data_IF_695027548968
#
_entry.id   IF_695027548968
#
_cell.length_a   1.000
_cell.length_b   1.000
_cell.length_c   1.000
_cell.angle_alpha   90.00
_cell.angle_beta   90.00
_cell.angle_gamma   90.00
#
_symmetry.space_group_name_H-M   'P 1'
#
loop_
_entity.id
_entity.type
_entity.pdbx_description
1 polymer ?
#
# COMPACT_ATOMS: atom_id res chain seq x y z
N UNK A 1 3.75 -21.29 -39.38
CA UNK A 1 2.80 -22.47 -39.35
C UNK A 1 1.70 -22.36 -37.89
N UNK A 2 0.54 -21.87 -38.54
CA UNK A 2 -0.99 -21.67 -37.82
C UNK A 2 -1.05 -22.43 -36.81
N UNK A 3 -1.07 -22.05 -35.49
CA UNK A 3 -1.94 -23.38 -34.47
C UNK A 3 -3.33 -23.25 -34.88
N UNK A 4 -3.53 -24.78 -35.09
CA UNK A 4 -5.12 -24.79 -35.23
C UNK A 4 -5.44 -25.17 -34.18
N UNK A 5 -6.83 -24.95 -33.12
CA UNK A 5 -7.35 -25.09 -31.75
C UNK A 5 -8.95 -25.63 -32.44
N UNK A 6 -8.58 -26.70 -32.60
CA UNK A 6 -10.26 -26.99 -32.79
C UNK A 6 -10.93 -26.90 -31.46
N UNK A 7 -12.38 -26.07 -31.30
CA UNK A 7 -12.98 -25.62 -30.31
C UNK A 7 -14.49 -25.63 -30.64
N UNK A 8 -14.61 -26.60 -29.85
CA UNK A 8 -16.03 -27.37 -29.53
C UNK A 8 -17.43 -26.68 -28.53
N UNK A 9 -16.67 -25.14 -28.01
CA UNK A 9 -17.04 -24.26 -27.36
C UNK A 9 -16.31 -22.63 -27.82
N UNK A 10 -16.72 -21.74 -27.53
CA UNK A 10 -15.77 -20.54 -27.41
C UNK A 10 -14.67 -20.53 -26.31
N UNK A 11 -13.59 -20.53 -25.99
CA UNK A 11 -12.94 -20.88 -25.16
C UNK A 11 -12.69 -19.64 -24.31
N UNK A 12 -13.09 -19.99 -22.84
CA UNK A 12 -12.35 -19.22 -21.84
C UNK A 12 -10.76 -18.67 -22.01
N UNK A 13 -10.46 -17.81 -22.47
CA UNK A 13 -9.02 -17.62 -22.48
C UNK A 13 -8.87 -16.99 -21.08
N UNK A 14 -8.46 -17.74 -20.36
CA UNK A 14 -7.74 -16.63 -19.15
C UNK A 14 -6.92 -16.08 -18.96
N UNK A 15 -5.83 -15.90 -19.85
CA UNK A 15 -4.89 -15.49 -19.93
C UNK A 15 -4.32 -14.90 -21.44
N UNK A 16 -4.65 -14.04 -21.89
CA UNK A 16 -4.86 -12.91 -22.91
C UNK A 16 -3.38 -12.75 -23.41
N UNK A 17 -2.33 -12.87 -22.91
CA UNK A 17 -0.88 -13.29 -23.46
C UNK A 17 -0.83 -14.16 -24.17
N UNK A 18 -1.29 -15.44 -24.26
CA UNK A 18 -1.25 -16.40 -24.60
C UNK A 18 -1.32 -16.35 -26.20
N UNK A 19 -2.25 -15.50 -26.32
CA UNK A 19 -2.96 -15.06 -27.73
C UNK A 19 -1.92 -14.10 -28.42
N UNK A 20 -1.39 -13.18 -27.54
CA UNK A 20 -0.49 -11.88 -28.26
C UNK A 20 0.33 -12.37 -29.18
N UNK A 21 0.57 -12.12 -30.11
CA UNK A 21 1.49 -12.25 -31.75
C UNK A 21 1.67 -13.70 -32.17
N UNK A 22 0.22 -14.22 -31.81
CA UNK A 22 -0.30 -15.63 -32.81
C UNK A 22 -1.30 -15.23 -33.55
N UNK A 23 -1.46 -15.97 -35.07
CA UNK A 23 -2.59 -16.02 -35.44
C UNK A 23 -3.12 -17.29 -35.19
N UNK A 24 -4.57 -17.13 -34.39
CA UNK A 24 -5.27 -18.63 -34.16
C UNK A 24 -6.12 -18.77 -35.48
N UNK A 25 -6.00 -19.84 -35.58
CA UNK A 25 -7.63 -20.71 -36.28
C UNK A 25 -8.51 -20.93 -35.43
N UNK A 26 -9.50 -20.70 -35.63
CA UNK A 26 -10.50 -21.58 -35.10
C UNK A 26 -11.69 -21.66 -36.13
N UNK A 27 -11.70 -23.06 -35.85
CA UNK A 27 -12.48 -23.70 -36.99
C UNK A 27 -14.13 -23.86 -36.08
N UNK A 28 -15.26 -23.26 -37.20
CA UNK A 28 -16.42 -23.61 -36.69
C UNK A 28 -16.89 -24.74 -37.03
N UNK A 29 -17.31 -25.36 -35.64
CA UNK A 29 -18.17 -26.62 -35.32
C UNK A 29 -18.80 -27.17 -35.98
N UNK A 30 -19.66 -26.21 -36.64
CA UNK A 30 -20.87 -26.33 -37.62
C UNK A 30 -21.02 -26.69 -39.48
N UNK A 31 -19.27 -26.08 -39.78
CA UNK A 31 -19.30 -25.75 -40.82
C UNK A 31 -18.07 -26.04 -41.77
N UNK A 32 -16.81 -26.25 -40.40
CA UNK A 32 -15.72 -26.73 -41.13
C UNK A 32 -14.57 -25.76 -41.29
N UNK A 33 -15.11 -24.46 -41.71
CA UNK A 33 -14.21 -23.53 -42.51
C UNK A 33 -13.88 -22.65 -41.06
N UNK A 34 -12.47 -22.98 -41.73
CA UNK A 34 -11.31 -21.98 -40.45
C UNK A 34 -11.73 -20.47 -40.45
N UNK A 35 -12.38 -20.02 -38.99
CA UNK A 35 -12.07 -18.39 -38.80
C UNK A 35 -10.58 -18.42 -38.60
N UNK A 36 -10.19 -17.24 -39.52
CA UNK A 36 -8.25 -16.83 -38.89
C UNK A 36 -8.75 -15.61 -38.09
N UNK A 37 -8.40 -15.59 -36.82
CA UNK A 37 -8.65 -14.69 -35.74
C UNK A 37 -6.63 -13.75 -35.88
N UNK A 38 -6.96 -13.08 -36.45
CA UNK A 38 -5.46 -11.92 -36.26
C UNK A 38 -5.35 -12.01 -35.10
N UNK A 39 -4.52 -12.54 -34.01
CA UNK A 39 -4.52 -12.23 -32.90
C UNK A 39 -3.70 -10.65 -32.29
N UNK A 40 -3.32 -10.05 -33.10
CA UNK A 40 -2.86 -8.90 -32.85
C UNK A 40 -4.32 -7.69 -32.66
N UNK A 41 -5.19 -8.42 -33.47
CA UNK A 41 -6.46 -7.51 -33.28
C UNK A 41 -7.34 -7.27 -32.55
N UNK A 42 -7.11 -8.81 -31.23
CA UNK A 42 -8.37 -8.72 -30.06
C UNK A 42 -7.55 -7.93 -28.81
N UNK A 43 -8.14 -7.04 -28.72
CA UNK A 43 -8.38 -6.08 -28.00
C UNK A 43 -9.34 -6.58 -26.52
N UNK A 44 -8.16 -7.22 -26.22
CA UNK A 44 -8.46 -7.44 -24.43
C UNK A 44 -8.78 -6.50 -24.08
N UNK A 45 -10.25 -6.39 -23.13
CA UNK A 45 -10.47 -5.22 -22.03
C UNK A 45 -9.17 -4.93 -20.75
N UNK A 46 -8.69 -3.96 -20.25
CA UNK A 46 -7.75 -4.27 -18.94
C UNK A 46 -8.85 -4.20 -18.01
N UNK A 47 -8.37 -4.86 -17.26
CA UNK A 47 -9.26 -5.65 -16.59
C UNK A 47 -9.36 -4.35 -15.28
N UNK A 48 -10.35 -3.55 -14.78
CA UNK A 48 -10.54 -2.40 -13.94
C UNK A 48 -10.03 -2.79 -12.02
N UNK A 49 -9.42 -2.28 -12.12
CA UNK A 49 -8.81 -3.04 -10.47
C UNK A 49 -9.73 -2.36 -9.51
N UNK A 50 -10.08 -1.24 -9.85
CA UNK A 50 -11.54 -0.55 -9.13
C UNK A 50 -12.26 -1.14 -8.49
N UNK A 51 -12.95 -1.90 -9.50
CA UNK A 51 -14.53 -3.05 -9.54
C UNK A 51 -13.82 -4.06 -8.92
N UNK A 52 -12.87 -4.21 -8.24
CA UNK A 52 -12.23 -5.76 -7.97
C UNK A 52 -12.25 -5.17 -5.71
N UNK A 53 -12.40 -6.12 -4.90
CA UNK A 53 -12.03 -6.05 -3.75
C UNK A 53 -10.59 -6.90 -3.48
N UNK A 54 -9.79 -6.62 -2.55
CA UNK A 54 -8.10 -7.35 -2.35
C UNK A 54 -7.90 -8.73 -2.44
N UNK A 55 -9.15 -9.36 -2.32
CA UNK A 55 -8.82 -10.63 -2.71
C UNK A 55 -9.74 -11.14 -4.07
N UNK A 56 -10.02 -10.29 -4.61
CA UNK A 56 -9.67 -10.57 -6.19
C UNK A 56 -11.60 -10.59 -6.25
N UNK A 57 -12.36 -10.46 -5.91
CA UNK A 57 -13.82 -10.72 -6.08
C UNK A 57 -14.28 -9.52 -6.86
N UNK A 58 -15.66 -9.43 -7.70
CA UNK A 58 -16.07 -8.05 -8.62
C UNK A 58 -16.50 -7.66 -7.57
N UNK A 59 -16.53 -6.52 -7.96
CA UNK A 59 -17.79 -4.95 -6.90
C UNK A 59 -18.87 -4.97 -7.90
N UNK A 60 -20.01 -4.42 -7.59
CA UNK A 60 -20.88 -4.25 -8.13
C UNK A 60 -20.42 -2.25 -8.71
N UNK A 61 -20.09 -1.74 -7.45
CA UNK A 61 -19.89 -0.29 -7.24
C UNK A 61 -18.02 -0.25 -7.59
N UNK A 62 -17.94 0.87 -8.27
CA UNK A 62 -16.40 1.21 -7.76
C UNK A 62 -15.64 1.85 -6.44
N UNK A 63 -14.70 1.16 -6.24
CA UNK A 63 -13.69 1.52 -4.73
C UNK A 63 -12.42 1.80 -5.19
N UNK A 64 -11.96 2.73 -4.90
CA UNK A 64 -10.37 3.02 -5.01
C UNK A 64 -9.90 3.34 -3.99
N UNK A 65 -8.02 3.19 -4.08
CA UNK A 65 -7.49 2.92 -2.72
C UNK A 65 -6.16 3.72 -3.52
N UNK A 66 -4.95 3.54 -2.42
CA UNK A 66 -3.58 3.72 -3.05
C UNK A 66 -2.68 2.63 -3.10
N UNK A 67 -3.18 1.34 -2.82
CA UNK A 67 -2.89 0.38 -2.39
C UNK A 67 -4.00 -0.81 -4.08
N UNK A 68 -3.37 -1.33 -5.44
CA UNK A 68 -4.22 -1.84 -5.78
C UNK A 68 -3.20 -3.64 -5.99
N UNK A 69 -3.99 -4.64 -5.54
CA UNK A 69 -3.73 -6.05 -5.59
C UNK A 69 -3.50 -6.91 -7.16
N UNK A 70 -2.41 -7.50 -7.67
CA UNK A 70 -2.37 -7.98 -8.76
C UNK A 70 -2.45 -9.47 -8.84
N UNK A 71 -2.49 -10.96 -8.77
CA UNK A 71 -2.20 -11.76 -8.71
C UNK A 71 -1.94 -12.80 -10.31
N UNK A 72 -2.56 -12.11 -11.27
CA UNK A 72 -1.86 -12.98 -12.40
C UNK A 72 -0.83 -11.80 -13.50
N UNK A 73 -0.75 -12.13 -14.08
CA UNK A 73 -0.26 -11.29 -15.64
C UNK A 73 -1.30 -10.86 -16.52
N UNK A 74 -1.43 -9.87 -17.02
CA UNK A 74 -2.63 -9.43 -17.78
C UNK A 74 -2.50 -7.55 -18.02
N UNK A 75 -3.39 -7.18 -18.54
CA UNK A 75 -3.73 -5.73 -18.85
C UNK A 75 -4.36 -5.26 -17.86
N UNK A 76 -4.36 -4.39 -17.04
CA UNK A 76 -5.47 -3.73 -15.86
C UNK A 76 -4.96 -2.11 -16.09
N UNK A 77 -5.87 -1.75 -15.48
CA UNK A 77 -6.16 0.23 -15.37
C UNK A 77 -6.76 0.17 -14.01
N UNK A 78 -6.46 1.57 -13.55
CA UNK A 78 -7.20 1.59 -12.87
C UNK A 78 -7.91 3.49 -12.77
N UNK A 79 -8.74 4.17 -11.85
CA UNK A 79 -9.05 5.70 -12.48
C UNK A 79 -8.06 6.47 -11.50
N UNK A 80 -7.67 7.44 -12.66
CA UNK A 80 -6.38 8.24 -11.78
C UNK A 80 -7.58 9.24 -10.63
N UNK A 81 -7.56 8.74 -9.29
CA UNK A 81 -8.61 9.57 -8.41
C UNK A 81 -7.33 9.23 -7.04
N UNK A 82 -8.20 10.03 -5.89
CA UNK A 82 -7.16 10.07 -4.80
C UNK A 82 -7.20 9.07 -3.83
N UNK A 83 -6.23 8.27 -3.86
CA UNK A 83 -6.41 6.99 -2.70
C UNK A 83 -8.13 6.97 -2.85
N UNK A 84 -8.33 6.51 -1.39
CA UNK A 84 -10.17 6.26 -1.13
C UNK A 84 -10.69 7.48 -1.74
N UNK A 85 -10.67 8.24 -2.25
CA UNK A 85 -11.59 9.07 -3.05
C UNK A 85 -13.06 8.98 -3.40
N UNK A 86 -13.12 7.88 -4.23
CA UNK A 86 -14.35 7.18 -4.23
C UNK A 86 -14.56 5.84 -3.52
N UNK A 87 -15.84 5.31 -2.97
CA UNK A 87 -16.28 4.62 -2.07
C UNK A 87 -17.60 4.43 -2.63
N UNK A 88 -18.01 3.41 -2.76
CA UNK A 88 -19.51 2.80 -3.38
C UNK A 88 -20.03 3.61 -4.44
N UNK A 89 -18.99 3.23 -5.53
CA UNK A 89 -19.32 4.25 -6.71
C UNK A 89 -19.35 5.64 -6.48
N UNK A 90 -19.39 6.57 -5.32
CA UNK A 90 -19.84 8.10 -5.31
C UNK A 90 -18.28 8.62 -4.71
N UNK A 91 -18.38 9.95 -4.56
CA UNK A 91 -17.38 10.59 -4.26
C UNK A 91 -17.07 10.43 -2.34
N UNK A 92 -16.26 9.90 -2.40
CA UNK A 92 -15.97 9.81 -0.74
C UNK A 92 -15.46 11.01 0.00
N UNK A 93 -16.29 12.05 0.03
CA UNK A 93 -15.82 13.21 0.49
C UNK A 93 -15.16 13.52 2.02
N UNK A 94 -15.98 12.30 3.21
CA UNK A 94 -15.01 12.09 4.28
C UNK A 94 -13.44 12.06 4.34
N UNK A 95 -12.95 11.08 2.81
CA UNK A 95 -11.61 10.98 2.80
C UNK A 95 -10.40 11.85 2.71
N UNK A 96 -11.23 12.85 2.22
CA UNK A 96 -10.74 13.91 1.68
C UNK A 96 -10.72 15.58 1.54
N UNK A 97 -11.82 15.55 2.90
CA UNK A 97 -12.21 16.77 3.80
C UNK A 97 -11.86 16.95 4.88
N UNK A 98 -11.01 17.69 5.32
CA UNK A 98 -10.96 17.96 6.91
C UNK A 98 -11.93 18.21 7.57
N UNK A 99 -12.47 17.77 8.85
CA UNK A 99 -13.28 18.81 9.62
C UNK A 99 -13.43 20.04 10.26
N UNK A 100 -11.84 20.39 9.95
CA UNK A 100 -11.52 21.49 10.36
C UNK A 100 -11.07 21.72 11.84
N UNK A 101 -11.10 20.56 12.34
CA UNK A 101 -11.02 20.88 14.27
C UNK A 101 -9.28 20.84 14.51
N UNK A 102 -9.18 21.20 15.53
CA UNK A 102 -7.97 21.81 16.22
C UNK A 102 -6.61 20.73 15.96
N UNK A 103 -6.31 19.52 16.02
CA UNK A 103 -5.78 18.78 15.63
C UNK A 103 -5.63 18.09 14.20
N UNK A 104 -6.17 18.63 13.38
CA UNK A 104 -6.30 18.48 11.90
C UNK A 104 -5.72 19.64 10.72
N UNK A 105 -5.39 19.28 9.66
CA UNK A 105 -4.82 19.84 8.42
C UNK A 105 -5.40 19.45 7.10
N UNK A 106 -5.83 20.61 6.58
CA UNK A 106 -6.06 19.93 5.19
C UNK A 106 -5.70 18.78 4.48
N UNK A 107 -6.49 18.24 3.48
CA UNK A 107 -6.21 17.60 2.00
C UNK A 107 -5.94 18.17 0.83
N UNK A 108 -4.18 18.06 1.32
CA UNK A 108 -3.79 18.86 -0.33
C UNK A 108 -3.65 17.89 -1.59
N UNK A 109 -2.88 18.32 -2.93
CA UNK A 109 -2.77 18.02 -3.85
C UNK A 109 -1.31 18.12 -3.99
N UNK A 110 -1.02 17.82 -4.98
CA UNK A 110 0.47 18.28 -5.30
C UNK A 110 1.01 19.49 -5.40
N UNK A 111 0.10 20.87 -5.85
CA UNK A 111 0.27 21.88 -5.70
C UNK A 111 0.33 22.85 -4.10
N UNK A 112 -0.29 22.11 -3.39
CA UNK A 112 -0.58 22.28 -1.56
C UNK A 112 -1.85 22.81 -2.12
N UNK A 113 -2.94 22.84 -2.78
CA UNK A 113 -3.86 23.05 -2.89
C UNK A 113 -5.39 21.86 -1.82
N UNK A 114 -6.16 22.62 -1.52
CA UNK A 114 -7.00 21.70 -0.86
C UNK A 114 -7.76 21.01 -2.25
N UNK A 115 -8.02 19.71 -1.82
CA UNK A 115 -8.19 19.08 -2.73
C UNK A 115 -10.18 18.52 -2.43
N UNK A 116 -10.95 19.06 -3.85
CA UNK A 116 -11.94 18.99 -4.20
C UNK A 116 -12.79 18.51 -4.95
N UNK A 117 -12.18 17.34 -5.65
CA UNK A 117 -12.81 16.25 -6.39
C UNK A 117 -11.95 14.72 -6.22
N UNK A 118 -12.49 14.20 -6.18
CA UNK A 118 -11.65 12.54 -5.83
C UNK A 118 -10.64 13.04 -7.26
N UNK A 119 -11.15 12.64 -8.40
CA UNK A 119 -10.79 12.77 -9.74
C UNK A 119 -9.57 14.00 -9.83
N UNK A 120 -8.49 13.48 -10.33
CA UNK A 120 -7.24 14.19 -10.16
C UNK A 120 -7.14 15.46 -10.33
N UNK A 121 -7.88 15.21 -11.99
CA UNK A 121 -8.04 16.09 -13.12
C UNK A 121 -9.28 17.03 -12.97
N UNK A 122 -9.53 17.05 -12.12
CA UNK A 122 -11.28 17.79 -11.70
C UNK A 122 -10.70 18.95 -10.69
N UNK A 123 -9.63 18.97 -10.67
CA UNK A 123 -9.25 20.11 -9.61
C UNK A 123 -8.39 21.06 -10.15
N UNK A 124 -8.73 22.02 -9.96
CA UNK A 124 -7.68 22.84 -10.48
C UNK A 124 -6.51 23.08 -10.46
N UNK A 125 -5.94 23.29 -11.71
CA UNK A 125 -4.44 23.16 -12.77
C UNK A 125 -3.95 21.84 -12.44
N UNK A 126 -4.68 20.36 -12.43
CA UNK A 126 -4.00 19.47 -11.74
C UNK A 126 -4.53 18.29 -13.07
N UNK A 127 -4.29 18.83 -14.53
CA UNK A 127 -4.36 18.24 -15.43
C UNK A 127 -3.19 17.01 -15.63
N UNK A 128 -3.98 15.82 -15.94
CA UNK A 128 -2.98 14.52 -16.00
C UNK A 128 -2.17 14.61 -18.09
N UNK A 129 -0.97 14.41 -18.18
CA UNK A 129 -0.61 14.61 -19.37
C UNK A 129 0.73 13.01 -19.55
N UNK A 130 0.71 12.31 -18.78
CA UNK A 130 1.36 11.35 -18.81
C UNK A 130 1.83 9.98 -17.43
N UNK A 131 1.13 8.85 -17.77
CA UNK A 131 1.98 8.19 -16.66
C UNK A 131 2.85 7.11 -16.77
N UNK A 132 3.68 6.71 -15.48
CA UNK A 132 4.64 6.03 -15.57
C UNK A 132 5.03 4.76 -14.16
N UNK A 133 5.45 4.00 -14.69
CA UNK A 133 6.20 3.25 -13.68
C UNK A 133 7.52 3.86 -13.19
N UNK A 134 7.04 4.17 -11.92
CA UNK A 134 8.48 5.44 -11.03
C UNK A 134 9.24 4.08 -10.47
N UNK A 135 9.16 2.83 -10.00
CA UNK A 135 10.20 1.92 -9.67
C UNK A 135 9.46 0.46 -9.95
N UNK A 136 10.15 -0.61 -9.93
CA UNK A 136 9.44 -1.93 -9.48
C UNK A 136 10.96 -2.75 -8.75
N UNK A 137 9.97 -3.80 -7.80
CA UNK A 137 11.29 -4.57 -7.03
C UNK A 137 11.79 -6.21 -7.87
N UNK A 138 11.25 -6.26 -9.25
CA UNK A 138 12.16 -7.46 -9.89
C UNK A 138 11.88 -6.48 -11.52
N UNK A 139 12.57 -7.28 -12.20
CA UNK A 139 12.88 -6.52 -13.51
C UNK A 139 11.73 -7.18 -14.24
N UNK A 140 10.83 -6.51 -15.34
CA UNK A 140 9.80 -6.77 -15.90
C UNK A 140 8.89 -7.32 -15.53
N UNK A 141 8.62 -6.85 -14.48
CA UNK A 141 7.06 -7.17 -13.76
C UNK A 141 6.22 -6.46 -14.39
N UNK A 142 6.34 -5.35 -14.72
CA UNK A 142 5.26 -4.49 -15.58
C UNK A 142 6.09 -4.07 -16.97
N UNK A 143 6.04 -4.00 -18.23
CA UNK A 143 6.36 -3.71 -19.20
C UNK A 143 5.59 -2.37 -19.62
N UNK A 144 4.59 -2.14 -19.67
CA UNK A 144 4.01 -1.12 -20.57
C UNK A 144 3.08 0.01 -19.12
N UNK A 145 3.27 1.39 -19.28
CA UNK A 145 2.44 2.19 -18.30
C UNK A 145 1.97 3.36 -19.20
N UNK A 146 0.80 3.48 -19.75
CA UNK A 146 -0.24 5.09 -20.32
C UNK A 146 -1.48 5.13 -19.50
N UNK A 147 -1.65 5.93 -19.75
CA UNK A 147 -2.76 7.29 -19.23
C UNK A 147 -3.75 6.82 -20.74
N UNK A 148 -5.33 6.66 -20.39
CA UNK A 148 -6.06 7.05 -20.98
C UNK A 148 -7.82 7.83 -20.62
N UNK A 149 -8.71 8.62 -21.22
CA UNK A 149 -9.57 9.24 -20.91
C UNK A 149 -10.25 8.23 -21.29
N UNK A 150 -11.23 8.11 -20.12
CA UNK A 150 -12.25 7.33 -20.49
C UNK A 150 -13.75 7.78 -19.87
N UNK A 151 -14.84 7.78 -20.52
CA UNK A 151 -16.01 8.18 -19.86
C UNK A 151 -15.86 9.21 -18.74
N UNK A 152 -15.96 8.90 -17.31
CA UNK A 152 -15.57 9.75 -15.64
C UNK A 152 -14.44 10.65 -16.01
N UNK A 153 -13.76 9.53 -16.65
CA UNK A 153 -12.19 10.34 -16.38
C UNK A 153 -11.03 9.91 -16.64
N UNK A 154 -9.59 9.97 -16.69
CA UNK A 154 -8.97 9.30 -16.68
C UNK A 154 -8.46 8.08 -16.00
N UNK A 155 -7.60 7.44 -16.88
CA UNK A 155 -7.33 6.10 -16.43
C UNK A 155 -5.66 5.57 -16.52
N UNK A 156 -5.51 5.17 -15.75
CA UNK A 156 -4.09 4.29 -16.06
C UNK A 156 -4.30 2.75 -16.43
N UNK A 157 -3.48 2.74 -17.31
CA UNK A 157 -3.49 1.25 -18.22
C UNK A 157 -2.09 0.79 -18.19
N UNK A 158 -1.73 -0.58 -17.87
CA UNK A 158 -0.75 -1.08 -17.73
C UNK A 158 -0.55 -2.44 -17.51
N UNK A 159 0.36 -3.03 -18.27
CA UNK A 159 0.61 -4.67 -18.45
C UNK A 159 1.40 -4.77 -17.18
N UNK A 160 0.81 -6.21 -16.48
CA UNK A 160 1.67 -6.98 -15.52
C UNK A 160 2.00 -8.39 -16.54
N UNK A 161 3.46 -8.38 -17.03
CA UNK A 161 4.04 -9.56 -17.45
C UNK A 161 4.65 -10.97 -16.16
N UNK A 162 4.73 -10.50 -15.28
CA UNK A 162 5.19 -11.84 -13.77
C UNK A 162 4.68 -11.32 -12.66
N UNK A 163 3.66 -11.92 -11.79
CA UNK A 163 4.08 -12.23 -10.60
C UNK A 163 4.88 -12.70 -10.16
N UNK A 164 5.99 -12.37 -9.70
CA UNK A 164 7.24 -12.95 -8.96
C UNK A 164 6.42 -14.07 -7.52
N UNK A 165 6.74 -15.45 -7.67
CA UNK A 165 6.63 -16.34 -6.56
C UNK A 165 6.89 -15.69 -4.93
N UNK A 166 8.04 -14.32 -5.09
CA UNK A 166 8.30 -14.17 -3.53
C UNK A 166 7.60 -13.07 -3.70
N UNK A 167 6.40 -12.28 -4.15
CA UNK A 167 5.75 -11.16 -4.49
C UNK A 167 6.75 -10.08 -5.17
N UNK A 168 5.89 -9.00 -5.05
CA UNK A 168 6.65 -7.77 -5.84
C UNK A 168 5.91 -6.68 -5.89
N UNK A 169 6.94 -6.08 -5.73
CA UNK A 169 6.12 -4.06 -5.89
C UNK A 169 6.26 -3.78 -6.80
N UNK A 170 5.40 -2.43 -7.53
CA UNK A 170 5.87 -1.42 -8.69
C UNK A 170 4.71 -0.32 -7.36
N UNK A 171 5.91 0.85 -8.14
CA UNK A 171 5.21 2.49 -8.11
C UNK A 171 4.66 2.59 -9.50
N UNK A 172 3.57 3.18 -9.70
CA UNK A 172 3.19 3.92 -10.80
C UNK A 172 2.62 5.34 -10.59
N UNK A 173 3.40 6.30 -11.13
CA UNK A 173 2.69 7.85 -10.98
C UNK A 173 1.76 8.33 -12.25
N UNK A 174 1.05 9.68 -11.83
CA UNK A 174 0.38 10.26 -13.07
C UNK A 174 1.32 11.72 -12.79
N UNK A 175 1.73 12.32 -13.97
CA UNK A 175 2.51 13.09 -14.46
C UNK A 175 1.53 14.31 -15.00
N UNK A 176 1.93 15.61 -14.47
CA UNK A 176 1.18 16.62 -15.43
C UNK A 176 2.38 17.33 -16.62
N UNK A 177 1.95 17.77 -17.74
CA UNK A 177 2.72 18.09 -19.06
C UNK A 177 3.77 18.77 -18.86
N UNK A 178 4.44 19.37 -17.44
CA UNK A 178 5.71 19.46 -16.77
C UNK A 178 6.47 18.64 -16.66
N UNK A 179 5.89 17.41 -16.50
CA UNK A 179 6.82 16.48 -15.96
C UNK A 179 6.54 15.89 -14.74
N UNK A 180 5.99 16.95 -13.63
CA UNK A 180 5.95 16.83 -12.48
C UNK A 180 4.97 16.06 -11.64
N UNK A 181 5.17 14.72 -11.24
CA UNK A 181 4.17 14.10 -10.14
C UNK A 181 3.35 14.53 -9.76
N UNK A 182 1.85 14.05 -10.02
CA UNK A 182 0.70 14.59 -9.02
C UNK A 182 0.05 13.77 -8.54
N UNK A 183 0.10 12.29 -8.56
CA UNK A 183 0.16 11.23 -7.23
C UNK A 183 0.48 9.64 -7.69
N UNK A 184 0.76 8.98 -6.81
CA UNK A 184 0.99 7.53 -6.97
C UNK A 184 0.34 6.36 -6.77
N UNK A 185 0.32 5.71 -6.98
CA UNK A 185 -0.53 3.94 -6.82
C UNK A 185 1.00 2.75 -5.86
N UNK A 186 0.83 2.18 -5.17
CA UNK A 186 1.40 0.90 -5.04
C UNK A 186 0.39 -0.24 -5.93
N UNK A 187 1.57 -1.07 -6.52
CA UNK A 187 0.80 -2.19 -7.38
C UNK A 187 1.30 -3.38 -6.57
N UNK A 188 0.66 -3.66 -5.50
CA UNK A 188 1.34 -5.07 -5.16
C UNK A 188 1.22 -6.85 -6.20
N UNK A 189 2.08 -7.25 -6.30
CA UNK A 189 1.94 -8.34 -7.15
C UNK A 189 2.43 -9.46 -6.66
N UNK A 190 0.90 -10.62 -6.22
CA UNK A 190 1.17 -11.11 -5.23
C UNK A 190 0.38 -12.25 -5.56
N UNK A 191 0.85 -13.29 -5.89
CA UNK A 191 0.02 -14.77 -5.55
C UNK A 191 -0.87 -15.18 -4.23
N UNK A 192 -0.74 -14.33 -3.18
CA UNK A 192 -1.03 -15.07 -1.63
C UNK A 192 -2.14 -14.69 -1.71
N UNK A 193 -3.14 -15.12 -0.86
CA UNK A 193 -4.26 -15.16 -0.37
C UNK A 193 -4.65 -14.19 0.92
N UNK A 194 -4.58 -12.99 0.72
CA UNK A 194 -4.78 -11.76 1.49
C UNK A 194 -6.21 -11.67 2.24
N UNK A 195 -6.54 -13.07 2.84
CA UNK A 195 -7.65 -13.12 4.05
C UNK A 195 -7.39 -12.28 5.16
N UNK A 196 -8.97 -12.18 5.65
CA UNK A 196 -8.85 -11.58 7.08
C UNK A 196 -8.86 -12.72 7.96
N UNK A 197 -7.45 -12.50 9.24
CA UNK A 197 -7.53 -12.79 10.13
C UNK A 197 -7.82 -12.28 11.33
N UNK A 198 -8.76 -13.13 12.52
CA UNK A 198 -9.43 -12.47 13.11
C UNK A 198 -8.72 -12.82 14.70
N UNK A 199 -8.58 -11.05 15.30
CA UNK A 199 -7.47 -11.06 16.64
C UNK A 199 -8.43 -10.56 17.43
N UNK A 200 -8.14 -10.82 18.93
CA UNK A 200 -8.84 -9.74 19.83
C UNK A 200 -8.40 -9.35 20.66
N UNK A 201 -8.25 -8.12 20.83
CA UNK A 201 -7.47 -7.06 21.49
C UNK A 201 -7.94 -7.83 23.18
N UNK A 202 -7.09 -7.05 23.81
CA UNK A 202 -7.11 -7.03 25.54
C UNK A 202 -8.57 -6.29 26.21
N UNK A 203 -9.32 -5.49 25.13
CA UNK A 203 -10.58 -5.41 25.62
C UNK A 203 -12.08 -6.50 24.96
N UNK A 204 -11.69 -7.22 24.95
CA UNK A 204 -12.66 -8.00 23.77
C UNK A 204 -12.67 -8.06 22.27
N UNK A 205 -12.48 -6.51 22.25
CA UNK A 205 -13.00 -5.73 20.69
C UNK A 205 -11.91 -6.61 19.77
N UNK A 206 -12.77 -7.16 18.25
CA UNK A 206 -12.31 -8.04 17.22
C UNK A 206 -11.68 -7.07 16.68
N UNK A 207 -10.54 -7.53 15.51
CA UNK A 207 -10.01 -6.70 14.57
C UNK A 207 -9.60 -7.92 13.74
N UNK A 208 -9.94 -7.51 12.29
CA UNK A 208 -9.46 -8.44 11.08
C UNK A 208 -8.59 -8.16 10.64
N UNK A 209 -7.28 -8.36 10.96
CA UNK A 209 -6.21 -8.10 10.73
C UNK A 209 -5.95 -8.81 9.08
N UNK A 210 -5.10 -7.73 8.10
CA UNK A 210 -4.59 -9.24 6.81
C UNK A 210 -3.57 -10.13 6.72
N UNK A 211 -3.89 -10.92 6.59
CA UNK A 211 -3.23 -12.12 7.14
C UNK A 211 -1.60 -12.00 6.16
N UNK A 212 -1.05 -10.81 5.32
CA UNK A 212 0.01 -11.01 4.91
C UNK A 212 0.04 -9.20 5.68
N UNK A 213 1.40 -8.41 6.17
CA UNK A 213 1.85 -6.89 6.06
C UNK A 213 1.73 -6.29 4.57
N UNK A 214 1.50 -5.39 4.60
CA UNK A 214 0.94 -4.10 3.89
C UNK A 214 2.42 -4.29 2.45
N UNK A 215 2.37 -5.14 1.24
CA UNK A 215 3.08 -5.15 0.05
C UNK A 215 4.85 -5.81 0.65
N UNK A 216 3.87 -7.08 1.29
CA UNK A 216 4.92 -8.10 1.71
C UNK A 216 5.53 -8.51 0.46
N UNK A 217 7.18 -9.21 0.94
CA UNK A 217 7.75 -9.39 -0.05
C UNK A 217 8.11 -10.79 0.49
N UNK A 218 8.07 -12.12 0.46
CA UNK A 218 8.84 -13.19 0.54
C UNK A 218 10.45 -13.30 0.35
N UNK A 219 11.37 -14.19 1.46
CA UNK A 219 12.65 -14.65 0.68
C UNK A 219 12.17 -16.08 -0.54
N UNK A 220 12.98 -16.68 -1.11
CA UNK A 220 12.94 -17.56 -2.23
C UNK A 220 12.14 -19.20 -1.03
N UNK A 221 12.89 -19.15 -0.24
CA UNK A 221 12.48 -20.34 0.28
C UNK A 221 10.69 -19.92 1.34
N UNK A 222 10.31 -18.98 1.24
CA UNK A 222 9.17 -18.51 1.55
C UNK A 222 9.00 -18.46 3.13
N UNK A 223 10.29 -18.92 4.33
CA UNK A 223 10.57 -18.76 5.37
C UNK A 223 10.47 -17.10 6.01
N UNK A 224 10.55 -16.43 5.74
CA UNK A 224 10.63 -15.25 6.27
C UNK A 224 10.35 -13.92 5.26
N UNK A 225 9.08 -13.08 5.41
CA UNK A 225 8.43 -11.82 5.24
C UNK A 225 9.32 -10.55 5.15
N UNK A 226 9.40 -9.72 4.32
CA UNK A 226 10.02 -8.68 4.36
C UNK A 226 8.83 -7.34 3.84
N UNK A 227 9.54 -5.88 4.69
CA UNK A 227 8.19 -5.32 4.31
C UNK A 227 8.69 -3.49 3.57
N UNK A 228 7.79 -2.96 2.47
CA UNK A 228 8.14 -2.06 2.70
C UNK A 228 8.00 -0.96 4.18
N UNK A 229 8.41 0.18 4.39
CA UNK A 229 8.27 0.69 5.45
C UNK A 229 7.43 2.13 4.84
N UNK A 230 6.31 2.75 5.92
CA UNK A 230 5.27 3.91 5.55
C UNK A 230 6.16 4.85 6.78
N UNK A 231 5.48 6.10 6.16
CA UNK A 231 6.33 7.44 7.56
C UNK A 231 4.61 7.61 7.67
N UNK A 232 4.48 8.00 9.31
CA UNK A 232 3.17 7.90 9.38
C UNK A 232 2.37 9.32 8.77
N UNK A 233 1.29 8.83 8.09
CA UNK A 233 0.18 10.12 7.78
C UNK A 233 0.66 9.84 6.13
N UNK A 234 1.78 9.16 5.55
CA UNK A 234 2.22 9.10 4.11
C UNK A 234 1.19 7.52 3.41
N UNK A 235 0.98 7.86 2.37
CA UNK A 235 0.90 6.56 1.50
C UNK A 235 1.52 5.77 0.96
N UNK A 236 2.84 6.56 0.48
CA UNK A 236 3.81 6.40 -0.13
C UNK A 236 4.97 5.07 0.74
N UNK A 237 5.45 3.88 0.33
CA UNK A 237 6.14 3.04 0.24
C UNK A 237 7.46 3.19 0.69
N UNK A 238 8.38 3.41 1.81
CA UNK A 238 9.75 3.63 1.50
C UNK A 238 10.48 2.17 0.19
N UNK A 239 11.40 2.32 -0.33
CA UNK A 239 11.83 1.26 -0.45
C UNK A 239 11.85 -0.01 -0.03
N UNK A 240 11.28 -1.15 -0.27
CA UNK A 240 11.41 -2.23 0.56
C UNK A 240 12.82 -2.80 0.87
N UNK A 241 12.73 -4.03 2.69
CA UNK A 241 14.08 -4.29 2.52
C UNK A 241 14.50 -5.62 1.96
N UNK A 242 15.63 -6.01 1.74
CA UNK A 242 15.41 -7.40 0.72
C UNK A 242 15.65 -8.67 1.99
N UNK A 243 15.77 -9.76 1.74
CA UNK A 243 16.59 -10.91 2.17
C UNK A 243 17.47 -10.80 3.28
N UNK A 244 18.51 -9.61 2.66
CA UNK A 244 19.95 -9.79 3.53
C UNK A 244 19.60 -8.41 4.58
N UNK A 245 18.42 -7.87 4.67
CA UNK A 245 18.24 -6.83 5.48
C UNK A 245 18.74 -5.41 5.52
N UNK A 246 19.08 -5.53 3.74
CA UNK A 246 19.58 -4.55 2.81
C UNK A 246 18.34 -3.71 2.49
N UNK A 247 18.62 -2.95 1.30
CA UNK A 247 17.20 -2.38 1.00
C UNK A 247 17.58 -3.11 -0.59
N UNK A 248 16.35 -3.10 -0.87
CA UNK A 248 15.99 -4.24 -2.04
C UNK A 248 16.53 -2.73 -3.26
N UNK A 249 17.04 -3.91 -4.51
CA UNK A 249 17.20 -3.07 -5.81
C UNK A 249 16.48 -2.75 -6.50
N UNK A 250 16.24 -1.69 -6.85
CA UNK A 250 14.58 -1.29 -7.63
C UNK A 250 15.09 -0.78 -8.94
N UNK A 251 13.85 -1.53 -9.88
CA UNK A 251 14.22 -1.81 -11.52
C UNK A 251 13.46 -0.22 -12.25
N UNK A 252 13.77 0.05 -13.45
CA UNK A 252 13.13 0.97 -14.32
C UNK A 252 12.42 0.02 -15.10
N UNK A 253 11.58 0.56 -15.79
CA UNK A 253 10.98 0.10 -17.22
C UNK A 253 11.51 -0.80 -17.94
N UNK A 254 12.86 -0.25 -17.94
CA UNK A 254 13.49 -0.99 -18.96
C UNK A 254 14.63 -2.03 -18.15
N UNK A 255 14.26 -2.64 -16.77
CA UNK A 255 14.68 -3.54 -16.34
C UNK A 255 16.52 -3.09 -16.00
N UNK A 256 16.69 -1.69 -15.75
CA UNK A 256 17.82 -0.92 -14.87
C UNK A 256 17.83 -0.87 -13.55
N UNK A 257 18.94 -0.85 -13.23
CA UNK A 257 19.02 -0.26 -11.47
C UNK A 257 18.15 1.09 -11.64
N UNK A 258 17.26 1.57 -10.84
CA UNK A 258 16.44 2.73 -10.27
C UNK A 258 17.49 3.47 -9.50
N UNK A 259 18.25 4.46 -9.28
CA UNK A 259 19.13 5.16 -8.76
C UNK A 259 18.27 6.54 -8.00
N UNK A 260 16.59 6.46 -8.34
CA UNK A 260 16.28 8.08 -8.13
C UNK A 260 15.37 7.72 -6.60
N UNK A 261 15.72 6.86 -5.94
CA UNK A 261 15.10 6.50 -4.72
C UNK A 261 16.11 7.14 -3.61
N UNK A 262 15.81 7.68 -2.76
CA UNK A 262 16.62 9.04 -2.25
C UNK A 262 16.38 9.00 -0.29
N UNK A 263 17.00 9.92 -0.03
CA UNK A 263 16.63 10.42 1.45
C UNK A 263 16.64 12.02 1.33
N UNK A 264 15.42 12.51 1.47
CA UNK A 264 15.41 14.46 2.03
C UNK A 264 15.56 14.63 2.94
N UNK A 265 17.28 14.91 3.56
CA UNK A 265 17.57 15.48 4.57
C UNK A 265 17.17 16.92 5.36
N UNK A 266 17.51 16.96 6.20
CA UNK A 266 17.69 18.63 6.82
C UNK A 266 19.14 19.00 5.79
N UNK A 267 18.63 20.34 4.77
CA UNK A 267 19.92 20.69 4.03
C UNK A 267 20.74 21.59 5.49
N UNK A 268 21.55 22.42 5.12
CA UNK A 268 22.85 22.97 6.57
C UNK A 268 21.74 24.23 6.57
N UNK A 269 20.65 24.81 5.96
CA UNK A 269 19.75 25.93 6.28
C UNK A 269 18.47 25.15 6.56
N UNK A 270 18.45 24.17 7.41
CA UNK A 270 17.30 23.37 8.16
C UNK A 270 15.51 23.45 6.80
N UNK A 271 15.68 23.85 5.95
CA UNK A 271 14.90 24.38 5.28
C UNK A 271 14.37 23.59 3.76
N UNK A 272 14.68 22.02 4.17
CA UNK A 272 14.40 21.64 2.85
C UNK A 272 12.79 21.63 2.95
N UNK A 273 11.96 21.75 1.75
CA UNK A 273 11.19 21.75 1.26
C UNK A 273 10.28 20.38 1.95
N UNK A 274 9.83 20.11 3.01
CA UNK A 274 9.21 19.25 3.75
C UNK A 274 7.62 19.48 3.78
N UNK A 275 7.20 19.82 2.50
CA UNK A 275 6.00 20.04 2.53
C UNK A 275 4.71 18.81 2.01
N UNK A 276 3.37 18.44 2.63
CA UNK A 276 2.93 17.59 2.53
C UNK A 276 2.89 17.44 0.59
N UNK A 277 2.83 18.57 -0.33
CA UNK A 277 2.79 18.57 -1.54
C UNK A 277 4.20 18.32 -2.11
N UNK A 278 5.23 18.38 -1.54
CA UNK A 278 6.48 17.81 -1.97
C UNK A 278 6.61 16.97 -1.75
N UNK A 279 6.00 16.40 -1.00
CA UNK A 279 6.17 14.28 -0.39
C UNK A 279 4.86 13.76 -1.26
N UNK A 280 4.07 14.34 -1.91
CA UNK A 280 3.19 13.66 -3.09
C UNK A 280 4.04 13.62 -4.80
N UNK A 281 4.77 14.85 -4.92
CA UNK A 281 5.86 14.65 -5.84
C UNK A 281 7.30 13.94 -5.86
N UNK A 282 7.29 13.49 -4.73
CA UNK A 282 8.60 12.62 -4.71
C UNK A 282 8.56 11.77 -3.53
N UNK A 283 7.32 10.65 -4.21
CA UNK A 283 6.93 9.29 -3.72
C UNK A 283 8.58 8.68 -3.47
N UNK A 284 9.09 8.42 -4.41
CA UNK A 284 10.65 8.23 -3.64
C UNK A 284 11.30 8.28 -2.80
N UNK A 285 11.28 9.71 -2.82
CA UNK A 285 12.12 10.06 -0.87
C UNK A 285 11.61 9.99 0.44
N UNK A 286 12.29 9.46 0.97
CA UNK A 286 12.23 9.51 2.55
C UNK A 286 12.23 10.63 2.87
N UNK A 287 11.39 11.44 3.90
CA UNK A 287 12.02 12.87 4.25
C UNK A 287 12.45 12.42 5.80
N UNK A 288 13.14 12.93 5.95
CA UNK A 288 13.70 12.90 7.83
C UNK A 288 12.91 14.00 8.59
N UNK A 289 12.99 13.95 9.59
CA UNK A 289 12.38 14.77 10.25
C UNK A 289 12.55 16.33 10.13
N UNK A 290 11.64 17.16 10.27
CA UNK A 290 11.79 18.61 10.13
C UNK A 290 12.89 19.12 11.02
N UNK A 291 12.81 19.06 12.28
CA UNK A 291 13.66 19.57 12.69
C UNK A 291 13.99 18.92 14.08
N UNK A 292 14.79 19.09 14.97
CA UNK A 292 15.11 18.33 15.73
C UNK A 292 14.61 17.99 16.80
N UNK A 293 13.37 18.58 17.18
CA UNK A 293 12.19 18.85 18.13
C UNK A 293 10.94 18.15 17.68
N UNK A 294 10.45 18.65 16.31
CA UNK A 294 9.21 18.01 15.86
C UNK A 294 8.91 16.37 15.68
N UNK A 295 9.95 15.51 15.18
CA UNK A 295 10.19 14.55 14.76
C UNK A 295 9.16 13.75 14.21
N UNK A 296 8.95 14.92 13.20
CA UNK A 296 7.39 15.05 11.89
C UNK A 296 8.29 15.13 10.73
N UNK A 297 7.79 14.30 9.74
CA UNK A 297 8.54 14.26 8.29
C UNK A 297 8.44 15.72 7.70
N UNK A 298 7.08 16.33 8.34
CA UNK A 298 6.54 17.49 7.72
C UNK A 298 6.80 18.96 8.08
N UNK A 299 6.47 20.16 7.81
CA UNK A 299 6.53 21.38 8.47
C UNK A 299 5.35 21.46 8.95
N UNK A 300 3.92 20.93 9.30
CA UNK A 300 2.77 21.18 9.93
C UNK A 300 3.00 20.69 11.43
N UNK A 301 2.33 20.95 12.13
CA UNK A 301 2.60 20.86 13.38
C UNK A 301 1.60 20.28 14.08
N UNK A 302 0.61 20.28 13.25
CA UNK A 302 -0.95 19.17 13.62
C UNK A 302 -1.39 18.67 12.13
N UNK A 303 -1.78 17.38 12.12
CA UNK A 303 -2.17 16.26 10.80
C UNK A 303 -2.55 15.21 11.26
N UNK A 304 -3.00 15.21 12.79
CA UNK A 304 -3.60 13.87 12.68
C UNK A 304 -4.60 13.36 12.40
N UNK A 305 -5.17 13.55 11.93
CA UNK A 305 -6.56 13.09 10.67
C UNK A 305 -5.28 12.53 9.04
N UNK A 306 -4.85 12.30 9.45
CA UNK A 306 -4.04 11.46 7.46
C UNK A 306 -4.31 10.29 7.70
N UNK A 307 -4.42 9.78 8.40
CA UNK A 307 -4.63 8.34 8.11
C UNK A 307 -6.10 7.95 8.68
N UNK A 308 -6.70 8.73 9.78
CA UNK A 308 -7.98 8.36 10.18
C UNK A 308 -8.67 10.33 9.92
N UNK A 309 -9.94 10.65 8.80
CA UNK A 309 -10.54 11.82 9.00
C UNK A 309 -11.12 12.40 10.41
N UNK A 310 -11.96 11.51 11.09
CA UNK A 310 -12.18 11.80 12.07
C UNK A 310 -11.43 11.98 13.08
N UNK A 311 -10.23 11.48 12.91
CA UNK A 311 -8.83 12.02 14.43
C UNK A 311 -8.54 12.97 14.54
N UNK A 312 -9.06 13.93 15.78
CA UNK A 312 -8.89 15.18 16.26
C UNK A 312 -8.12 15.40 17.03
N UNK A 313 -8.15 14.06 18.56
CA UNK A 313 -7.29 14.11 19.80
C UNK A 313 -6.00 13.63 19.36
N UNK A 314 -5.14 14.16 20.66
CA UNK A 314 -3.99 13.16 20.87
C UNK A 314 -4.28 11.93 21.82
N UNK A 315 -3.39 11.34 22.01
CA UNK A 315 -3.54 10.03 22.83
C UNK A 315 -4.17 8.57 22.50
N UNK A 316 -5.11 8.21 23.37
CA UNK A 316 -5.48 6.74 22.99
C UNK A 316 -6.66 6.33 22.55
N UNK A 317 -7.22 7.35 21.66
CA UNK A 317 -8.62 7.18 21.42
C UNK A 317 -8.37 6.79 20.27
N UNK A 318 -8.86 5.85 20.11
CA UNK A 318 -8.51 4.51 18.97
C UNK A 318 -9.53 3.60 18.70
N UNK A 319 -10.96 4.34 18.52
CA UNK A 319 -12.26 3.43 18.27
C UNK A 319 -12.02 3.37 16.87
N UNK A 320 -11.99 1.99 16.53
CA UNK A 320 -11.92 1.53 15.08
C UNK A 320 -13.25 2.20 14.52
N UNK A 321 -14.68 1.72 14.74
CA UNK A 321 -15.71 1.95 14.75
C UNK A 321 -16.28 3.37 14.25
N UNK A 322 -15.04 4.42 14.61
CA UNK A 322 -15.31 5.74 14.18
C UNK A 322 -14.07 6.12 13.23
N UNK A 323 -13.36 5.29 12.87
CA UNK A 323 -12.04 5.61 11.87
C UNK A 323 -12.81 5.92 10.38
N UNK A 324 -12.48 6.83 9.34
CA UNK A 324 -12.50 7.05 8.57
C UNK A 324 -11.21 7.18 7.62
N UNK A 325 -11.05 6.24 6.55
CA UNK A 325 -9.74 5.81 5.91
C UNK A 325 -9.67 6.83 4.88
N UNK A 326 -8.69 7.99 4.69
CA UNK A 326 -8.22 8.67 4.34
C UNK A 326 -7.44 8.80 2.49
N UNK A 327 -7.81 9.44 1.50
CA UNK A 327 -6.58 9.10 0.67
C UNK A 327 -5.13 9.38 0.49
N UNK A 328 -4.48 9.39 1.82
CA UNK A 328 -3.33 9.38 2.31
C UNK A 328 -3.12 7.71 3.21
N UNK A 329 -4.15 7.02 3.47
CA UNK A 329 -4.08 5.79 3.55
C UNK A 329 -3.42 4.98 2.83
N UNK A 330 -2.14 4.17 3.03
CA UNK A 330 -1.16 3.42 2.15
C UNK A 330 -2.68 1.88 1.61
N UNK A 331 -3.40 1.65 2.46
CA UNK A 331 -4.00 0.26 2.56
C UNK A 331 -5.11 0.12 1.22
N UNK A 332 -4.93 -1.47 1.02
CA UNK A 332 -5.75 -1.36 -0.43
C UNK A 332 -7.88 -1.16 -0.24
N UNK A 333 -8.15 -1.55 -0.91
CA UNK A 333 -9.74 -1.71 -1.11
C UNK A 333 -10.24 -2.74 0.18
N UNK A 334 -11.37 -1.83 0.71
CA UNK A 334 -11.63 -2.62 2.03
C UNK A 334 -10.98 -2.80 3.24
N UNK A 335 -9.57 -2.04 3.01
CA UNK A 335 -8.47 -2.08 3.99
C UNK A 335 -8.32 -0.78 4.67
N UNK A 336 -7.17 -1.20 6.03
CA UNK A 336 -7.01 0.09 6.21
C UNK A 336 -5.93 0.42 7.50
N UNK A 337 -5.38 1.30 8.23
CA UNK A 337 -4.71 0.96 9.13
C UNK A 337 -5.12 0.30 10.24
N UNK A 338 -4.49 -0.04 11.31
CA UNK A 338 -5.38 -0.33 12.64
C UNK A 338 -5.65 0.78 13.62
N UNK A 339 -6.64 0.20 14.72
CA UNK A 339 -6.64 1.48 15.55
C UNK A 339 -5.14 1.28 16.74
N UNK A 340 -4.92 2.45 17.60
CA UNK A 340 -3.76 2.19 18.74
C UNK A 340 -4.32 0.85 19.56
N UNK A 341 -4.99 0.50 20.00
CA UNK A 341 -5.87 -0.56 20.80
C UNK A 341 -5.29 -1.78 19.79
N UNK A 342 -5.00 -1.76 18.25
CA UNK A 342 -5.56 -3.28 17.88
C UNK A 342 -4.78 -4.19 18.43
N UNK A 343 -3.44 -3.70 18.81
CA UNK A 343 -1.91 -4.81 18.90
C UNK A 343 -2.82 -5.06 20.53
N UNK A 344 -3.42 -4.71 21.78
CA UNK A 344 -2.95 -4.90 23.00
C UNK A 344 -3.70 -6.27 22.88
N UNK A 345 -4.04 -7.11 22.51
CA UNK A 345 -4.07 -8.47 22.86
C UNK A 345 -2.57 -9.97 22.55
N UNK A 346 -1.70 -8.74 22.08
CA UNK A 346 -0.18 -9.36 21.54
C UNK A 346 0.38 -9.70 22.65
N UNK A 347 0.01 -9.00 24.04
CA UNK A 347 0.03 -9.33 25.76
C UNK A 347 -1.41 -9.55 26.01
N UNK A 348 -1.27 -10.48 27.57
CA UNK A 348 -1.99 -10.66 28.31
C UNK A 348 -2.21 -9.78 28.92
N UNK A 349 -1.86 -8.72 28.89
CA UNK A 349 -1.94 -7.35 30.23
C UNK A 349 -2.62 -6.20 29.40
N UNK A 350 -2.53 -6.07 28.13
CA UNK A 350 -3.18 -5.38 27.10
C UNK A 350 -1.61 -4.08 27.46
N UNK A 351 -0.79 -4.53 27.74
CA UNK A 351 0.15 -3.36 28.21
C UNK A 351 1.87 -3.95 28.18
N UNK A 352 2.51 -2.63 27.57
CA UNK A 352 4.21 -3.31 27.48
C UNK A 352 4.70 -3.78 28.76
N UNK A 353 4.96 -4.90 27.71
CA UNK A 353 5.88 -5.66 28.96
C UNK A 353 7.20 -6.22 28.42
N UNK A 354 8.41 -6.69 28.90
CA UNK A 354 9.08 -6.93 29.45
C UNK A 354 9.64 -8.48 29.53
N UNK A 355 8.42 -9.09 30.58
CA UNK A 355 8.23 -9.92 30.77
C UNK A 355 7.76 -10.95 29.92
N UNK A 356 8.49 -12.55 29.75
CA UNK A 356 8.48 -12.89 28.96
C UNK A 356 6.34 -13.86 28.60
N UNK A 357 6.02 -14.28 30.10
CA UNK A 357 5.40 -14.95 30.82
C UNK A 357 4.06 -14.17 29.99
N UNK A 358 3.76 -12.75 29.58
CA UNK A 358 2.78 -12.07 29.61
C UNK A 358 3.06 -12.07 28.20
N UNK A 359 3.64 -12.57 27.03
CA UNK A 359 3.57 -12.49 25.49
C UNK A 359 2.60 -13.87 25.00
N UNK A 360 1.47 -13.35 24.55
CA UNK A 360 0.91 -13.72 23.82
C UNK A 360 1.52 -14.56 22.17
N UNK A 361 1.91 -15.20 22.46
CA UNK A 361 2.92 -15.83 21.23
C UNK A 361 2.44 -16.92 21.34
N UNK A 362 3.11 -17.78 20.38
CA UNK A 362 3.48 -19.22 19.72
C UNK A 362 4.65 -19.22 19.34
N UNK A 363 4.95 -20.34 20.21
CA UNK A 363 6.43 -20.67 19.60
C UNK A 363 7.72 -19.52 20.44
N UNK A 364 8.89 -19.62 19.59
CA UNK A 364 9.88 -18.87 19.93
C UNK A 364 10.38 -18.17 19.15
N UNK A 365 10.94 -16.72 19.35
CA UNK A 365 11.76 -15.71 18.74
C UNK A 365 12.26 -16.72 17.37
N UNK A 366 12.21 -16.14 15.82
CA UNK A 366 12.38 -16.61 14.49
C UNK A 366 12.42 -15.07 14.20
N UNK A 367 13.26 -14.06 14.41
CA UNK A 367 13.30 -13.11 13.80
C UNK A 367 11.83 -12.51 13.39
N UNK A 368 11.30 -12.43 14.47
CA UNK A 368 9.61 -11.88 14.53
C UNK A 368 8.94 -13.18 15.52
N UNK A 369 8.02 -12.67 15.85
CA UNK A 369 7.12 -13.51 16.65
C UNK A 369 5.58 -14.24 15.58
N UNK A 370 4.93 -14.86 16.22
CA UNK A 370 3.55 -15.80 16.19
C UNK A 370 2.71 -15.26 16.80
N UNK A 371 2.22 -13.87 16.99
CA UNK A 371 1.13 -13.50 17.82
C UNK A 371 -0.58 -14.66 17.89
N UNK A 372 -0.95 -14.90 19.06
CA UNK A 372 -1.63 -15.60 19.14
C UNK A 372 -2.80 -14.51 19.11
N UNK A 373 -3.69 -15.36 18.25
CA UNK A 373 -5.29 -14.77 17.55
C UNK A 373 -6.03 -14.43 19.36
N UNK A 374 -6.16 -15.57 20.09
CA UNK A 374 -6.98 -15.21 21.20
C UNK A 374 -5.57 -15.69 22.09
N UNK A 375 -6.12 -15.52 23.58
CA UNK A 375 -5.05 -16.25 24.53
C UNK A 375 -4.74 -17.56 24.41
N UNK A 376 -5.85 -18.19 23.76
CA UNK A 376 -5.92 -19.69 23.97
C UNK A 376 -5.82 -20.44 22.81
N UNK A 377 -5.56 -19.43 21.74
CA UNK A 377 -4.68 -20.38 20.71
C UNK A 377 -3.45 -20.86 20.70
N UNK A 378 -3.47 -22.04 20.03
CA UNK A 378 -2.36 -22.68 19.57
C UNK A 378 -1.45 -22.31 18.21
N UNK A 379 -1.54 -21.62 17.04
CA UNK A 379 -1.48 -21.06 16.43
C UNK A 379 -1.62 -19.59 15.84
N UNK A 380 -0.61 -18.73 15.64
CA UNK A 380 -0.76 -17.38 15.53
C UNK A 380 -0.17 -16.69 14.35
N UNK A 381 -0.68 -15.79 13.78
CA UNK A 381 0.18 -14.97 12.88
C UNK A 381 1.38 -14.57 12.91
N UNK A 382 1.68 -14.83 11.76
CA UNK A 382 3.90 -14.19 11.72
C UNK A 382 3.85 -12.68 11.68
N UNK A 383 4.29 -11.86 12.08
CA UNK A 383 4.70 -10.51 12.32
C UNK A 383 6.31 -10.75 12.14
N UNK A 384 7.16 -10.20 11.35
CA UNK A 384 8.51 -10.19 11.24
C UNK A 384 9.18 -9.37 11.46
N UNK A 385 10.55 -9.35 12.40
CA UNK A 385 11.20 -8.41 12.80
C UNK A 385 11.69 -7.19 11.37
N UNK A 386 10.79 -6.71 10.74
CA UNK A 386 11.51 -5.82 9.58
C UNK A 386 12.42 -4.91 9.65
N UNK A 387 12.42 -4.01 10.82
CA UNK A 387 13.45 -3.30 11.74
C UNK A 387 12.48 -1.57 11.26
N UNK A 388 13.34 -0.83 10.78
CA UNK A 388 12.42 0.38 10.84
C UNK A 388 13.77 1.32 9.84
N UNK A 389 13.19 2.13 9.12
CA UNK A 389 13.94 3.22 8.54
C UNK A 389 14.10 4.23 9.39
N UNK A 390 14.97 4.70 9.74
CA UNK A 390 15.70 5.84 11.05
C UNK A 390 15.05 7.63 11.01
N UNK A 391 14.49 8.10 11.71
CA UNK A 391 13.85 9.42 11.35
C UNK A 391 14.83 10.78 11.01
N UNK A 392 16.04 10.12 11.22
CA UNK A 392 17.35 11.03 11.00
C UNK A 392 18.34 10.99 9.93
N UNK A 393 18.47 9.78 9.27
CA UNK A 393 18.93 9.37 8.49
C UNK A 393 18.27 8.91 7.44
N UNK A 394 17.43 7.93 7.39
CA UNK A 394 16.31 7.32 6.18
C UNK A 394 16.96 5.60 6.36
N UNK A 395 17.86 5.73 7.20
CA UNK A 395 18.84 4.43 7.03
C UNK A 395 18.05 3.62 7.20
N UNK A 396 17.65 1.95 6.78
CA UNK A 396 17.99 0.83 7.22
C UNK A 396 18.14 0.44 8.78
N UNK A 397 17.53 0.08 10.01
CA UNK A 397 18.11 -0.27 11.39
C UNK A 397 17.42 -1.15 11.85
N UNK A 398 17.84 -2.10 12.10
CA UNK A 398 17.39 -3.48 13.15
C UNK A 398 16.55 -4.39 12.55
N UNK A 399 17.09 -4.78 11.51
CA UNK A 399 16.08 -5.47 10.56
C UNK A 399 16.55 -7.03 10.86
N UNK A 400 15.71 -7.84 11.13
CA UNK A 400 15.79 -8.89 11.93
C UNK A 400 15.71 -8.84 13.56
N UNK A 401 15.32 -8.08 14.04
CA UNK A 401 15.77 -7.82 15.32
C UNK A 401 14.53 -7.02 15.90
N UNK A 402 14.05 -5.87 15.44
CA UNK A 402 13.23 -5.41 15.63
C UNK A 402 11.53 -5.39 14.90
N UNK A 403 10.75 -5.71 15.82
CA UNK A 403 9.23 -5.08 14.90
C UNK A 403 8.45 -3.91 14.80
N UNK A 404 8.51 -3.33 14.45
CA UNK A 404 7.34 -1.79 14.24
C UNK A 404 6.40 -1.77 13.46
N UNK A 405 5.17 -1.54 13.85
CA UNK A 405 4.12 -1.84 12.96
C UNK A 405 3.21 -0.37 13.54
N UNK A 406 3.14 0.63 12.71
CA UNK A 406 1.89 1.61 12.73
C UNK A 406 0.86 0.86 13.25
N UNK A 407 -0.23 2.15 14.07
CA UNK A 407 -1.57 2.44 13.75
C UNK A 407 -1.97 3.96 13.45
N UNK A 408 -3.18 4.05 12.96
CA UNK A 408 -3.02 5.34 12.55
C UNK A 408 -3.50 6.39 14.23
N UNK A 409 -3.31 6.05 14.87
CA UNK A 409 -3.60 6.77 16.23
C UNK A 409 -2.66 7.83 16.33
N UNK A 410 -2.70 9.00 16.61
CA UNK A 410 -1.59 9.80 16.69
C UNK A 410 -1.47 9.34 18.88
N UNK A 411 -0.33 9.99 19.48
CA UNK A 411 -0.01 9.86 20.73
C UNK A 411 0.35 11.50 21.18
N UNK A 412 0.45 12.02 20.45
CA UNK A 412 1.27 13.66 20.41
C UNK A 412 1.29 14.34 19.23
N UNK A 413 1.36 16.07 19.17
CA UNK A 413 1.91 16.35 18.02
C UNK A 413 3.14 15.61 17.18
N UNK A 414 3.60 15.00 18.20
CA UNK A 414 5.34 14.67 17.26
C UNK A 414 5.38 13.39 16.96
N UNK A 415 4.15 12.15 17.97
CA UNK A 415 4.53 10.82 18.46
C UNK A 415 3.02 10.44 17.65
N UNK A 416 3.25 9.61 17.33
CA UNK A 416 1.83 8.33 16.98
C UNK A 416 2.24 6.96 17.38
N UNK A 417 1.22 6.16 17.32
CA UNK A 417 1.14 4.96 18.26
C UNK A 417 1.11 4.29 17.63
N UNK A 418 1.69 2.91 17.53
CA UNK A 418 2.71 1.30 17.44
C UNK A 418 2.90 0.46 17.89
N UNK A 419 3.24 -0.98 17.55
CA UNK A 419 3.22 -1.72 18.08
C UNK A 419 4.81 -1.69 17.66
N UNK A 420 5.79 -2.37 18.95
CA UNK A 420 7.08 -2.36 19.00
C UNK A 420 7.12 -3.83 19.46
N UNK A 421 8.23 -4.86 19.01
CA UNK A 421 8.62 -5.81 19.84
C UNK A 421 9.89 -5.96 19.36
N UNK A 422 10.99 -6.73 20.25
CA UNK A 422 12.03 -7.79 20.26
C UNK A 422 11.63 -8.58 20.44
N UNK A 423 12.71 -10.03 20.78
CA UNK A 423 13.08 -10.58 21.78
C UNK A 423 13.10 -10.86 23.23
N UNK A 424 12.94 -9.49 23.56
CA UNK A 424 12.91 -8.98 25.05
C UNK A 424 11.88 -8.67 25.53
N UNK A 425 11.02 -8.13 24.42
CA UNK A 425 9.50 -7.39 25.50
C UNK A 425 8.82 -7.41 23.87
N UNK A 426 7.48 -6.87 24.56
CA UNK A 426 6.52 -6.40 23.36
C UNK A 426 5.67 -5.53 24.03
N UNK A 427 5.76 -4.35 23.05
CA UNK A 427 5.05 -3.16 23.47
C UNK A 427 3.72 -2.58 22.42
N UNK A 428 2.82 -3.06 22.83
CA UNK A 428 1.20 -2.89 21.77
C UNK A 428 1.17 -1.24 21.95
N UNK A 429 1.34 -0.36 23.17
CA UNK A 429 0.93 0.79 23.20
C UNK A 429 2.22 1.54 23.22
N UNK A 430 2.96 1.56 22.54
CA UNK A 430 4.46 2.17 22.17
C UNK A 430 4.01 3.55 21.39
N UNK A 431 4.67 4.31 21.42
CA UNK A 431 5.13 5.79 20.19
C UNK A 431 6.20 6.14 20.26
N UNK A 432 5.94 6.66 18.99
CA UNK A 432 7.68 7.15 18.00
C UNK A 432 7.18 8.38 17.36
N UNK A 433 8.09 9.06 16.84
CA UNK A 433 8.47 10.18 16.20
C UNK A 433 7.61 9.78 14.56
N UNK A 434 6.49 10.59 14.20
CA UNK A 434 5.65 9.95 12.55
C UNK A 434 7.22 10.38 11.44
N UNK A 435 8.13 10.45 11.45
CA UNK A 435 9.29 10.76 10.51
C UNK A 435 9.79 9.47 10.75
N UNK A 436 9.79 8.08 11.78
CA UNK A 436 10.32 6.88 11.52
C UNK A 436 9.28 6.40 10.37
N UNK A 437 9.78 5.24 9.76
CA UNK A 437 9.18 4.19 8.30
C UNK A 437 9.36 3.14 9.52
N UNK A 438 8.19 3.24 9.28
CA UNK A 438 7.60 1.52 9.90
C UNK A 438 6.84 0.53 8.91
N UNK A 439 6.25 -0.11 9.56
CA UNK A 439 5.99 -1.74 9.00
C UNK A 439 4.54 -0.92 9.06
N UNK A 440 3.32 -1.47 8.14
CA UNK A 440 1.99 -1.75 8.37
C UNK A 440 1.09 -2.73 7.85
N UNK A 441 0.28 -3.44 8.84
CA UNK A 441 -0.47 -4.52 9.06
C UNK A 441 -1.96 -4.67 9.06
N UNK A 442 -2.69 -4.10 7.86
CA UNK A 442 -3.97 -3.60 7.44
C UNK A 442 -4.77 -4.72 8.70
N UNK A 443 -5.94 -3.76 8.73
CA UNK A 443 -7.18 -4.17 9.12
C UNK A 443 -8.41 -4.03 8.52
N UNK A 444 -9.42 -4.82 8.70
CA UNK A 444 -10.89 -4.78 7.63
C UNK A 444 -11.29 -3.62 7.77
N UNK A 445 -11.64 -2.47 6.73
CA UNK A 445 -12.30 -1.28 7.36
C UNK A 445 -13.77 -1.62 7.41
N UNK A 446 -14.01 -1.07 8.72
CA UNK A 446 -15.81 -1.29 9.18
C UNK A 446 -16.49 -0.18 8.50
N UNK A 447 -17.22 -0.89 8.11
CA UNK A 447 -18.39 -0.21 7.02
C UNK A 447 -19.61 0.51 7.69
#
# INVERSE_FOLDING_TARGET
MANEINVTSLPVFSDPAVLMGKNVVVHDAVDGDPICFDASRLIVPAKDLSMFTTEGHSLVLRETANTYVVRTRGYYKFPVVYGNGIKAGVANAAAYTSLGLSNQADFVNHLGNKITSPWIEKNANCQPASAALLWQTAKGMISSVSIKAEGEGSFIHFTVNQVPATNGLALLVVKNAAGVIMWSWMIWLTSDMLGPEKFTNYTGVEYLFMSENLGAIWNEARTRQYNPHFQWGRKDPGAPVNSNGAQATLYDINGNVYSGWGVLGTDADGLADKTVANAIKNPNLFFTRFDSISHNWNNLTRFNNFWNAALNADGVNDDQETAIKTIYDPCPVGWMLPSGRAFTGFTSTGNNTTDPTQFNIVGTWDTGYRFKRTSGDTVGNYFPASGYRNLSSGALAYVGSNGSYWSFASSSQAYARYLYFNSGGVYPLNANGRAYGFSVCPVRELN
#
